data_IF_449783144925
#
_entry.id   IF_449783144925
#
_cell.length_a   1.000
_cell.length_b   1.000
_cell.length_c   1.000
_cell.angle_alpha   90.00
_cell.angle_beta   90.00
_cell.angle_gamma   90.00
#
_symmetry.space_group_name_H-M   'P 1'
#
loop_
_entity.id
_entity.type
_entity.pdbx_description
1 polymer ?
#
# COMPACT_ATOMS: atom_id res chain seq x y z
N UNK A 1 16.44 20.20 2.98
CA UNK A 1 15.78 18.83 1.83
C UNK A 1 16.46 17.68 2.73
N UNK A 2 15.45 17.09 3.30
CA UNK A 2 16.14 15.64 3.63
C UNK A 2 16.16 14.40 3.26
N UNK A 3 17.15 14.16 3.73
CA UNK A 3 17.74 12.56 2.74
C UNK A 3 16.49 11.88 2.43
N UNK A 4 16.40 10.49 1.82
CA UNK A 4 15.74 9.62 1.43
C UNK A 4 16.06 8.80 2.70
N UNK A 5 14.60 8.50 2.83
CA UNK A 5 15.36 6.93 3.82
C UNK A 5 15.64 5.57 3.78
N UNK A 6 17.17 6.03 4.54
CA UNK A 6 17.64 4.87 4.11
C UNK A 6 17.62 3.29 5.26
N UNK A 7 16.21 2.51 5.28
CA UNK A 7 16.07 1.67 6.39
C UNK A 7 15.54 0.92 5.29
N UNK A 8 15.56 -0.56 6.13
CA UNK A 8 14.95 -1.87 4.78
C UNK A 8 14.08 -2.70 6.70
N UNK A 9 13.00 -2.94 6.30
CA UNK A 9 12.14 -3.81 7.19
C UNK A 9 11.66 -4.80 5.94
N UNK A 10 11.46 -5.70 6.82
CA UNK A 10 11.06 -7.29 6.61
C UNK A 10 10.69 -8.08 7.69
N UNK A 11 9.86 -8.59 7.50
CA UNK A 11 9.31 -9.90 8.69
C UNK A 11 8.83 -10.67 7.90
N UNK A 12 9.22 -12.21 8.28
CA UNK A 12 8.13 -13.46 7.60
C UNK A 12 7.40 -13.96 9.17
N UNK A 13 6.06 -13.95 8.25
CA UNK A 13 5.10 -14.25 9.06
C UNK A 13 4.21 -15.47 8.58
N UNK A 14 3.99 -16.47 8.96
CA UNK A 14 3.15 -18.15 8.30
C UNK A 14 3.25 -18.22 7.05
N UNK A 15 4.25 -18.24 6.56
CA UNK A 15 5.00 -18.46 5.38
C UNK A 15 4.65 -16.96 4.46
N UNK A 16 4.12 -15.75 4.93
CA UNK A 16 4.27 -14.94 3.81
C UNK A 16 5.55 -13.70 4.66
N UNK A 17 5.86 -12.55 3.35
CA UNK A 17 6.87 -11.97 3.81
C UNK A 17 5.90 -10.39 3.67
N UNK A 18 6.20 -9.43 5.12
CA UNK A 18 5.64 -8.28 4.89
C UNK A 18 6.87 -7.42 4.80
N UNK A 19 6.64 -6.72 4.83
CA UNK A 19 7.79 -5.64 3.84
C UNK A 19 7.67 -4.20 3.31
N UNK A 20 8.41 -3.52 4.05
CA UNK A 20 8.05 -1.78 3.59
C UNK A 20 9.30 -1.37 3.36
N UNK A 21 8.60 -0.44 1.86
CA UNK A 21 9.41 0.02 0.85
C UNK A 21 9.08 1.23 0.45
N UNK A 22 9.73 1.93 -0.24
CA UNK A 22 9.10 3.52 -1.14
C UNK A 22 9.07 4.57 0.45
N UNK A 23 9.93 4.72 0.84
CA UNK A 23 10.13 5.62 2.27
C UNK A 23 10.70 6.69 1.81
N UNK A 24 9.29 8.10 1.57
CA UNK A 24 9.71 8.90 1.58
C UNK A 24 9.57 10.34 2.39
N UNK A 25 10.57 10.61 2.82
CA UNK A 25 10.68 11.44 3.53
C UNK A 25 9.86 12.71 3.50
N UNK A 26 9.01 13.76 4.27
CA UNK A 26 8.67 15.05 3.68
C UNK A 26 7.72 14.86 2.59
N UNK A 27 6.81 13.81 2.41
CA UNK A 27 5.77 13.23 1.42
C UNK A 27 4.70 13.11 1.54
N UNK A 28 3.77 12.85 0.94
CA UNK A 28 2.50 12.65 0.77
C UNK A 28 2.17 11.55 0.07
N UNK A 29 0.69 11.06 0.92
CA UNK A 29 0.07 9.70 -0.23
C UNK A 29 -0.62 10.17 -1.44
N UNK A 30 -0.69 9.78 -2.30
CA UNK A 30 -1.14 10.63 -3.89
C UNK A 30 -2.28 9.58 -3.97
N UNK A 31 -3.60 9.78 -5.20
CA UNK A 31 -4.13 8.37 -5.46
C UNK A 31 -3.39 7.80 -6.83
N UNK A 32 -3.53 7.02 -6.83
CA UNK A 32 -2.95 6.15 -8.20
C UNK A 32 -3.47 5.22 -8.59
N UNK A 33 -5.46 5.06 -8.34
CA UNK A 33 -6.16 4.85 -9.41
C UNK A 33 -6.15 4.75 -10.56
N UNK A 34 -6.01 4.13 -12.23
CA UNK A 34 -6.08 4.30 -13.31
C UNK A 34 -7.63 3.65 -13.81
N UNK A 35 -8.73 3.13 -12.88
CA UNK A 35 -9.69 2.80 -12.89
C UNK A 35 -10.62 3.11 -12.73
N UNK A 36 -12.34 3.43 -13.28
CA UNK A 36 -13.55 3.85 -12.26
C UNK A 36 -14.37 3.33 -11.27
N UNK A 37 -14.47 3.31 -10.51
CA UNK A 37 -14.97 3.08 -9.73
C UNK A 37 -13.77 2.10 -8.73
N UNK A 38 -12.77 2.30 -8.46
CA UNK A 38 -11.27 1.72 -7.53
C UNK A 38 -10.43 3.07 -7.09
N UNK A 39 -9.73 2.56 -6.36
CA UNK A 39 -9.23 3.30 -5.04
C UNK A 39 -7.52 2.84 -4.97
N UNK A 40 -6.79 3.52 -4.86
CA UNK A 40 -5.14 2.82 -5.14
C UNK A 40 -4.30 3.99 -4.54
N UNK A 41 -3.49 3.54 -3.55
CA UNK A 41 -2.84 4.73 -2.62
C UNK A 41 -1.48 4.54 -3.24
N UNK A 42 -0.61 5.62 -3.26
CA UNK A 42 0.41 5.05 -3.37
C UNK A 42 1.51 6.88 -2.54
N UNK A 43 2.59 5.99 -2.24
CA UNK A 43 3.70 7.35 -1.58
C UNK A 43 4.35 8.17 -2.48
N UNK A 44 4.84 9.67 -2.52
CA UNK A 44 5.48 10.24 -2.98
C UNK A 44 6.00 11.75 -2.41
N UNK A 45 7.58 11.67 -2.47
CA UNK A 45 8.13 13.18 -1.83
C UNK A 45 8.48 14.05 -3.01
N UNK A 46 8.22 15.12 -3.59
CA UNK A 46 8.62 16.39 -4.10
C UNK A 46 9.76 16.17 -3.88
N UNK A 47 10.35 16.77 -4.88
CA UNK A 47 12.05 16.80 -4.86
C UNK A 47 12.55 17.92 -3.12
N UNK A 48 11.93 18.65 -2.62
CA UNK A 48 12.57 19.46 -1.69
C UNK A 48 12.20 18.71 -0.31
N UNK A 49 11.62 17.70 -0.89
CA UNK A 49 11.39 16.32 0.62
C UNK A 49 10.75 17.55 2.12
N UNK A 50 9.97 18.67 1.89
CA UNK A 50 9.84 19.86 2.91
C UNK A 50 8.18 18.89 3.81
N UNK A 51 7.66 18.05 2.86
CA UNK A 51 6.01 18.17 3.42
C UNK A 51 6.45 17.53 5.01
N UNK A 52 4.87 17.75 5.52
CA UNK A 52 4.85 17.88 7.10
C UNK A 52 5.19 16.34 7.63
N UNK A 53 4.79 15.33 6.67
CA UNK A 53 4.68 13.51 6.86
C UNK A 53 6.31 13.18 6.40
N UNK A 54 6.35 11.92 6.89
CA UNK A 54 6.88 11.02 6.19
C UNK A 54 5.79 9.92 5.49
N UNK A 55 6.18 9.43 4.60
CA UNK A 55 5.54 7.93 4.71
C UNK A 55 6.31 6.55 3.99
N UNK A 56 5.53 5.77 4.24
CA UNK A 56 6.18 4.40 3.16
C UNK A 56 5.42 3.40 3.48
N UNK A 57 5.19 2.70 2.23
CA UNK A 57 4.60 1.82 1.47
C UNK A 57 4.24 0.34 2.55
N UNK A 58 3.72 -0.36 3.41
CA UNK A 58 3.87 -1.73 4.02
C UNK A 58 2.93 -2.89 3.32
N UNK A 59 3.34 -3.47 2.97
CA UNK A 59 2.98 -4.65 1.80
C UNK A 59 2.81 -5.80 2.31
N UNK A 60 2.39 -6.83 2.01
CA UNK A 60 2.29 -8.39 2.50
C UNK A 60 2.40 -9.16 1.53
N UNK A 61 3.21 -10.37 1.08
CA UNK A 61 3.47 -11.52 -0.32
C UNK A 61 2.22 -11.68 -0.31
N UNK A 62 1.47 -12.08 -1.39
CA UNK A 62 0.04 -12.52 -2.30
C UNK A 62 1.03 -13.89 -2.68
N UNK A 63 0.09 -15.10 -3.00
CA UNK A 63 1.01 -16.61 -3.90
C UNK A 63 -0.25 -16.59 -4.53
N UNK A 64 0.09 -17.89 -5.57
CA UNK A 64 -1.49 -18.43 -6.46
C UNK A 64 -2.49 -18.84 -5.77
N UNK A 65 -2.01 -19.13 -4.26
CA UNK A 65 -3.62 -19.97 -3.36
C UNK A 65 -4.13 -18.86 -2.79
N UNK A 66 -3.87 -17.66 -3.11
CA UNK A 66 -4.39 -16.35 -2.56
C UNK A 66 -5.44 -16.03 -3.78
N UNK A 67 -5.11 -16.32 -4.64
CA UNK A 67 -6.50 -15.54 -6.28
C UNK A 67 -6.69 -16.78 -7.05
N UNK A 68 -6.14 -17.99 -6.55
CA UNK A 68 -6.47 -19.73 -7.68
C UNK A 68 -5.69 -20.15 -8.82
N UNK A 69 -4.57 -19.07 -8.92
CA UNK A 69 -3.78 -20.14 -9.69
C UNK A 69 -3.37 -19.34 -11.37
N UNK A 70 -3.96 -17.97 -11.14
CA UNK A 70 -3.78 -17.77 -12.62
C UNK A 70 -3.63 -16.07 -13.01
N UNK A 71 -2.86 -15.38 -13.75
CA UNK A 71 -2.27 -13.70 -13.80
C UNK A 71 -3.65 -13.53 -13.68
N UNK A 72 -4.68 -13.74 -14.54
CA UNK A 72 -6.40 -13.06 -14.37
C UNK A 72 -6.47 -13.01 -13.10
N UNK A 73 -6.37 -14.22 -12.52
CA UNK A 73 -7.26 -14.41 -11.06
C UNK A 73 -6.63 -13.40 -10.23
N UNK A 74 -4.95 -13.51 -10.24
CA UNK A 74 -4.09 -12.42 -9.75
C UNK A 74 -4.67 -10.83 -9.65
N UNK A 75 -4.96 -10.33 -11.47
CA UNK A 75 -5.82 -9.30 -11.56
C UNK A 75 -7.15 -9.16 -11.35
N UNK A 76 -7.98 -9.61 -11.25
CA UNK A 76 -9.45 -9.87 -10.51
C UNK A 76 -9.32 -9.91 -9.18
N UNK A 77 -7.93 -9.99 -8.50
CA UNK A 77 -7.57 -9.93 -7.09
C UNK A 77 -7.67 -8.66 -6.61
N UNK A 78 -6.67 -8.33 -7.33
CA UNK A 78 -6.50 -6.75 -6.92
C UNK A 78 -7.28 -5.54 -6.78
N UNK A 79 -8.09 -5.87 -8.56
CA UNK A 79 -9.32 -5.30 -8.69
C UNK A 79 -10.76 -5.35 -7.92
N UNK A 80 -10.68 -6.41 -7.14
CA UNK A 80 -11.70 -6.74 -5.69
C UNK A 80 -11.59 -5.90 -5.08
N UNK A 81 -10.37 -5.76 -4.69
CA UNK A 81 -9.49 -5.36 -3.52
C UNK A 81 -9.55 -3.80 -3.27
N UNK A 82 -9.47 -3.25 -4.97
CA UNK A 82 -9.66 -1.39 -4.95
C UNK A 82 -10.95 -1.23 -5.20
N UNK A 83 -12.17 -1.78 -5.57
CA UNK A 83 -13.28 -1.58 -5.04
C UNK A 83 -14.02 -1.58 -4.30
N UNK A 84 -13.18 -2.39 -3.05
CA UNK A 84 -13.93 -2.65 -1.90
C UNK A 84 -13.21 -0.98 -1.15
N UNK A 85 -11.43 -1.02 -1.53
CA UNK A 85 -11.51 0.72 -0.79
C UNK A 85 -11.85 1.43 -1.51
N UNK A 86 -12.65 1.76 -2.68
CA UNK A 86 -12.89 3.06 -3.12
C UNK A 86 -14.69 2.91 -2.85
N UNK A 87 -15.44 1.72 -2.64
CA UNK A 87 -16.66 1.63 -1.75
C UNK A 87 -16.40 2.07 -0.16
N UNK A 88 -15.41 1.91 0.59
CA UNK A 88 -14.95 2.22 1.86
C UNK A 88 -14.56 3.55 2.21
N UNK A 89 -14.68 4.10 0.97
CA UNK A 89 -14.11 5.50 0.78
C UNK A 89 -15.22 6.85 0.66
N UNK A 90 -16.50 5.60 0.74
CA UNK A 90 -17.70 6.19 0.44
C UNK A 90 -17.93 6.13 -1.03
N UNK A 91 -17.14 6.01 -2.26
CA UNK A 91 -17.85 6.24 -3.70
C UNK A 91 -17.19 7.47 -4.46
N UNK A 92 -16.62 8.44 -3.56
CA UNK A 92 -16.25 9.72 -3.93
C UNK A 92 -14.68 9.87 -4.37
N UNK A 93 -14.03 8.32 -4.55
CA UNK A 93 -12.68 8.44 -4.71
C UNK A 93 -11.66 9.35 -3.18
N UNK A 94 -11.98 9.10 -1.86
CA UNK A 94 -11.70 9.33 -0.74
C UNK A 94 -10.96 7.86 -0.14
N UNK A 95 -9.78 8.13 0.54
CA UNK A 95 -9.33 6.65 0.75
C UNK A 95 -9.91 6.45 2.15
N UNK A 96 -9.81 5.03 2.15
CA UNK A 96 -10.18 4.73 3.56
C UNK A 96 -9.07 4.51 4.51
N UNK A 97 -9.00 4.88 5.80
CA UNK A 97 -7.85 5.61 6.55
C UNK A 97 -7.80 4.92 8.45
N UNK A 98 -7.53 4.03 8.98
CA UNK A 98 -7.13 4.16 10.59
C UNK A 98 -5.92 4.53 10.95
N UNK A 99 -5.97 4.86 12.21
CA UNK A 99 -4.69 4.75 12.79
C UNK A 99 -4.32 3.74 12.94
N UNK A 100 -2.73 3.45 12.81
CA UNK A 100 -1.75 2.31 13.01
C UNK A 100 -2.19 1.48 14.44
N UNK A 101 -2.60 2.10 15.18
CA UNK A 101 -3.24 2.04 16.69
C UNK A 101 -4.30 0.99 16.60
N UNK A 102 -5.31 1.22 15.89
CA UNK A 102 -6.67 1.16 15.12
C UNK A 102 -6.37 -0.35 14.80
N UNK A 103 -5.43 -0.23 13.34
CA UNK A 103 -5.72 -1.40 13.01
C UNK A 103 -4.98 -2.57 13.57
N UNK A 104 -3.95 -2.37 14.01
CA UNK A 104 -3.44 -3.71 15.01
C UNK A 104 -4.61 -3.77 16.42
N UNK A 105 -5.54 -3.06 16.63
CA UNK A 105 -6.50 -3.65 17.76
C UNK A 105 -7.83 -4.12 16.81
N UNK A 106 -7.52 -3.81 15.88
CA UNK A 106 -8.92 -4.03 14.81
C UNK A 106 -10.25 -3.39 15.23
N UNK A 107 -10.40 -1.99 15.23
CA UNK A 107 -11.01 -1.03 15.68
C UNK A 107 -11.50 -0.02 14.40
N UNK A 108 -11.07 -0.02 13.61
CA UNK A 108 -11.53 0.55 12.59
C UNK A 108 -11.46 2.25 12.68
N UNK A 109 -10.59 2.98 13.68
CA UNK A 109 -10.70 4.24 14.40
C UNK A 109 -9.76 5.39 13.40
N UNK A 110 -10.26 6.33 13.20
CA UNK A 110 -9.58 7.72 12.80
C UNK A 110 -9.92 8.72 13.57
N UNK A 111 -8.56 8.78 14.65
CA UNK A 111 -8.75 10.26 15.38
C UNK A 111 -8.02 11.15 14.92
N UNK A 112 -8.07 12.69 14.78
CA UNK A 112 -7.20 13.79 15.07
C UNK A 112 -6.06 13.68 16.05
N UNK A 113 -4.64 13.73 15.08
CA UNK A 113 -3.76 13.26 15.81
C UNK A 113 -2.73 14.60 15.33
N UNK A 114 -1.61 14.17 15.65
CA UNK A 114 -0.37 15.20 15.42
C UNK A 114 -0.06 14.99 13.73
N UNK A 115 -0.15 13.48 13.29
CA UNK A 115 -0.17 13.39 12.22
C UNK A 115 -1.64 13.25 11.32
N UNK A 116 -1.22 14.84 10.14
CA UNK A 116 -2.77 14.73 9.50
C UNK A 116 -2.67 13.59 7.95
N UNK A 117 -3.86 13.00 7.53
CA UNK A 117 -3.78 12.78 6.39
C UNK A 117 -3.36 13.55 5.29
N UNK A 118 -2.37 13.43 4.13
CA UNK A 118 -1.81 13.70 3.21
C UNK A 118 -2.82 13.44 1.42
N UNK A 119 -3.54 12.61 1.33
CA UNK A 119 -4.53 11.96 0.49
C UNK A 119 -5.63 13.21 -0.13
N UNK A 120 -5.21 13.36 -0.93
CA UNK A 120 -5.17 14.73 -2.04
C UNK A 120 -7.10 14.89 -1.67
N UNK A 121 -7.78 13.41 -1.74
CA UNK A 121 -8.72 13.17 -2.02
C UNK A 121 -10.29 13.49 -0.80
N UNK A 122 -9.00 13.25 0.41
CA UNK A 122 -9.81 13.22 2.00
C UNK A 122 -9.37 11.85 1.85
N UNK A 123 -9.93 11.32 3.30
CA UNK A 123 -9.60 10.06 4.20
C UNK A 123 -11.07 9.49 4.74
N UNK A 124 -11.68 8.72 4.87
CA UNK A 124 -12.75 8.36 5.31
C UNK A 124 -12.22 6.78 6.48
N UNK A 125 -12.62 7.39 7.39
CA UNK A 125 -12.65 6.46 8.65
C UNK A 125 -12.85 4.93 8.18
N UNK A 126 -12.33 3.49 8.54
CA UNK A 126 -12.59 2.26 8.08
C UNK A 126 -11.27 1.48 9.02
N UNK A 127 -12.42 0.27 9.45
CA UNK A 127 -11.47 -1.05 9.36
C UNK A 127 -10.86 -1.33 8.09
N UNK A 128 -9.31 -1.03 7.89
CA UNK A 128 -8.85 -1.26 6.65
C UNK A 128 -9.00 -3.12 6.94
N UNK A 129 -8.36 -3.61 7.93
CA UNK A 129 -8.35 -4.94 7.83
C UNK A 129 -9.34 -6.21 7.59
N UNK A 130 -10.34 -5.27 7.52
CA UNK A 130 -11.61 -5.85 6.92
C UNK A 130 -12.15 -6.01 5.36
N UNK A 131 -11.34 -5.53 4.37
CA UNK A 131 -11.36 -5.19 3.58
C UNK A 131 -10.25 -5.76 2.79
N UNK A 132 -9.38 -6.44 3.58
CA UNK A 132 -8.45 -7.79 3.21
C UNK A 132 -9.09 -9.20 3.37
N UNK A 133 -8.50 -9.96 2.92
CA UNK A 133 -8.43 -11.93 3.29
C UNK A 133 -7.72 -11.94 4.86
N UNK A 134 -8.20 -12.74 6.07
CA UNK A 134 -8.24 -12.26 7.28
C UNK A 134 -6.97 -12.50 7.37
N UNK A 135 -5.96 -13.53 6.46
CA UNK A 135 -4.60 -13.95 6.45
C UNK A 135 -3.60 -12.93 6.48
N UNK A 136 -3.87 -12.37 5.44
CA UNK A 136 -3.10 -10.97 4.94
C UNK A 136 -3.44 -10.29 6.02
N UNK A 137 -4.24 -9.66 6.76
CA UNK A 137 -4.20 -8.69 7.65
C UNK A 137 -3.49 -8.91 8.75
N UNK A 138 -3.76 -10.79 9.38
CA UNK A 138 -2.93 -11.24 10.73
C UNK A 138 -1.81 -10.60 10.56
N UNK A 139 -0.85 -10.92 8.80
CA UNK A 139 -0.03 -11.26 8.58
C UNK A 139 1.16 -9.58 9.05
N UNK A 140 0.45 -8.85 8.17
CA UNK A 140 0.28 -7.43 8.50
C UNK A 140 0.62 -6.84 9.98
N UNK A 141 -0.64 -7.30 10.70
CA UNK A 141 -0.73 -6.74 12.27
C UNK A 141 0.62 -7.26 13.16
N UNK A 142 0.80 -8.65 12.57
CA UNK A 142 2.86 -9.54 12.85
C UNK A 142 3.21 -8.21 12.62
N UNK A 143 3.94 -8.42 11.12
CA UNK A 143 4.84 -7.56 10.87
C UNK A 143 4.63 -6.02 11.13
N UNK A 144 4.14 -5.52 11.49
CA UNK A 144 3.88 -3.97 11.66
C UNK A 144 4.14 -4.24 13.37
N UNK A 145 3.90 -4.90 14.09
CA UNK A 145 4.37 -5.45 15.49
C UNK A 145 6.11 -5.41 15.43
N UNK A 146 6.35 -6.59 14.77
CA UNK A 146 7.88 -6.45 14.01
C UNK A 146 8.89 -5.32 13.86
N UNK A 147 8.11 -4.69 13.07
CA UNK A 147 8.79 -3.49 12.77
C UNK A 147 8.86 -2.08 13.86
N UNK A 148 7.88 -2.25 14.79
CA UNK A 148 8.53 -1.43 15.93
C UNK A 148 9.39 -2.24 16.39
N UNK A 149 9.94 -3.60 16.92
CA UNK A 149 10.79 -3.72 17.53
C UNK A 149 12.15 -3.50 16.94
N UNK A 150 12.21 -3.44 15.66
CA UNK A 150 13.44 -2.88 14.81
C UNK A 150 13.72 -1.84 15.07
N UNK A 151 13.16 -0.81 14.71
CA UNK A 151 12.41 0.82 14.64
C UNK A 151 11.69 1.26 15.62
N UNK A 152 12.04 1.61 16.36
CA UNK A 152 10.95 2.25 17.94
C UNK A 152 10.53 3.33 17.37
N UNK A 153 9.02 3.67 17.78
CA UNK A 153 7.97 4.68 16.91
C UNK A 153 7.72 4.51 15.59
N UNK A 154 7.79 3.77 14.83
CA UNK A 154 7.68 3.21 13.27
C UNK A 154 6.30 3.10 13.35
N UNK A 155 5.45 2.23 14.68
CA UNK A 155 4.15 2.07 15.03
C UNK A 155 3.54 3.36 16.16
N UNK A 156 3.73 4.33 15.77
CA UNK A 156 3.31 5.56 16.51
C UNK A 156 1.71 5.45 16.35
N UNK A 157 1.09 5.22 18.02
CA UNK A 157 -0.16 5.39 17.38
C UNK A 157 -0.88 6.32 16.80
N UNK A 158 -0.62 7.37 16.71
CA UNK A 158 -0.99 8.32 15.68
C UNK A 158 -1.06 8.45 14.51
N UNK A 159 -0.26 8.10 13.96
CA UNK A 159 0.74 7.40 12.77
C UNK A 159 -0.66 7.29 12.01
N UNK A 160 -1.37 7.23 10.61
CA UNK A 160 -2.12 6.92 9.66
C UNK A 160 -1.98 5.87 8.35
N UNK A 161 -2.38 4.92 8.41
CA UNK A 161 -3.02 3.97 7.74
C UNK A 161 -3.54 4.59 6.58
N UNK A 162 -3.01 4.61 5.53
CA UNK A 162 -4.22 4.73 4.19
C UNK A 162 -4.08 3.70 3.29
N UNK A 163 -5.49 3.44 2.72
CA UNK A 163 -5.32 2.00 1.87
C UNK A 163 -6.32 1.86 0.59
N UNK A 164 -6.12 1.00 -0.09
CA UNK A 164 -4.97 0.73 -0.30
C UNK A 164 -3.89 0.24 -1.26
N UNK A 165 -2.74 0.00 -1.03
CA UNK A 165 -1.72 -0.25 -2.08
C UNK A 165 -1.53 -1.43 -2.49
N UNK A 166 -2.25 -1.76 -4.22
CA UNK A 166 -2.35 -3.29 -4.64
C UNK A 166 -1.50 -2.82 -5.76
N UNK A 167 -0.68 -2.10 -6.17
CA UNK A 167 0.06 -1.97 -7.38
C UNK A 167 1.44 -1.86 -6.76
N UNK A 168 1.91 -2.78 -6.15
CA UNK A 168 3.54 -2.71 -6.13
C UNK A 168 4.02 -3.68 -7.30
N UNK A 169 3.50 -5.27 -7.74
CA UNK A 169 4.04 -5.70 -8.48
C UNK A 169 3.02 -6.06 -9.43
N UNK A 170 3.54 -6.33 -10.68
CA UNK A 170 2.02 -6.95 -11.84
C UNK A 170 2.58 -8.29 -11.70
N UNK A 171 1.42 -9.14 -11.79
CA UNK A 171 1.04 -10.60 -11.94
C UNK A 171 1.71 -10.74 -13.20
N UNK A 172 1.49 -10.45 -14.30
CA UNK A 172 2.11 -10.58 -15.74
C UNK A 172 3.56 -10.07 -15.50
N UNK A 173 4.14 -10.57 -16.42
CA UNK A 173 6.08 -10.60 -16.99
C UNK A 173 5.67 -9.79 -18.50
N UNK A 174 5.85 -8.88 -19.01
CA UNK A 174 5.86 -8.86 -20.23
C UNK A 174 7.28 -8.46 -20.57
N UNK A 175 7.95 -9.39 -21.25
CA UNK A 175 9.44 -9.76 -21.93
C UNK A 175 9.73 -8.57 -22.73
N UNK A 176 11.15 -8.28 -22.60
CA UNK A 176 11.67 -7.37 -23.51
C UNK A 176 13.26 -7.82 -24.02
N UNK A 177 13.44 -7.49 -24.96
CA UNK A 177 14.38 -7.23 -25.63
C UNK A 177 15.60 -6.91 -24.50
N UNK A 178 17.08 -6.63 -25.21
CA UNK A 178 18.10 -5.58 -24.80
C UNK A 178 17.86 -4.24 -24.93
N UNK A 179 17.04 -4.05 -25.97
CA UNK A 179 16.73 -2.10 -26.20
C UNK A 179 15.31 -2.05 -25.58
N UNK A 180 15.05 -2.96 -24.65
CA UNK A 180 13.42 -2.77 -23.77
C UNK A 180 12.62 -2.81 -24.90
N UNK A 181 11.92 -3.09 -26.11
CA UNK A 181 11.33 -3.62 -26.88
C UNK A 181 10.93 -4.84 -26.79
N UNK A 182 9.01 -5.14 -27.11
CA UNK A 182 8.45 -6.39 -26.73
C UNK A 182 9.33 -7.37 -27.68
N UNK A 183 9.20 -8.36 -26.77
CA UNK A 183 9.93 -10.06 -27.81
C UNK A 183 8.62 -10.38 -28.91
N UNK A 184 7.20 -9.70 -28.58
CA UNK A 184 5.87 -10.60 -28.95
C UNK A 184 5.38 -9.32 -29.76
N UNK A 185 5.52 -8.47 -29.79
CA UNK A 185 5.15 -7.05 -30.57
C UNK A 185 6.52 -6.23 -31.28
N UNK A 186 6.24 -6.45 -32.08
CA UNK A 186 7.59 -5.01 -32.72
C UNK A 186 6.81 -3.44 -32.71
N UNK A 187 7.89 -2.73 -32.58
CA UNK A 187 7.59 -1.56 -32.53
C UNK A 187 6.60 -1.27 -30.88
N UNK A 188 7.09 -2.03 -29.74
CA UNK A 188 6.38 -1.27 -28.44
C UNK A 188 7.47 -1.85 -27.39
N UNK A 189 7.31 -0.65 -26.55
CA UNK A 189 8.00 -0.76 -25.93
C UNK A 189 7.98 -0.74 -24.48
N UNK A 190 6.83 -1.32 -23.51
CA UNK A 190 6.48 -2.05 -22.38
C UNK A 190 7.02 -1.54 -21.36
N UNK A 191 6.31 0.08 -20.35
CA UNK A 191 6.85 0.51 -19.28
C UNK A 191 6.17 -0.51 -18.03
N UNK A 192 6.97 -0.74 -17.10
CA UNK A 192 6.02 -1.61 -15.75
C UNK A 192 6.28 -2.58 -15.13
#
# INVERSE_FOLDING_TARGET
ALPRGEYQLSQHVGGRCVYTFCMCPGGSVVAAASETGRAVTNGMSLHARDGENANAAVVVSVNEADFGGDARRAIAFQRELEARAYAAGGGGYAAPAENVRSFLEGAGTLYAGAVKPTYPRGVTACDLGSLLPGELTGALRAGLSAFERKLRGYTAPEAVLTGLETRTSSPVRLPRDENGESTDVRGVWPCG
#
